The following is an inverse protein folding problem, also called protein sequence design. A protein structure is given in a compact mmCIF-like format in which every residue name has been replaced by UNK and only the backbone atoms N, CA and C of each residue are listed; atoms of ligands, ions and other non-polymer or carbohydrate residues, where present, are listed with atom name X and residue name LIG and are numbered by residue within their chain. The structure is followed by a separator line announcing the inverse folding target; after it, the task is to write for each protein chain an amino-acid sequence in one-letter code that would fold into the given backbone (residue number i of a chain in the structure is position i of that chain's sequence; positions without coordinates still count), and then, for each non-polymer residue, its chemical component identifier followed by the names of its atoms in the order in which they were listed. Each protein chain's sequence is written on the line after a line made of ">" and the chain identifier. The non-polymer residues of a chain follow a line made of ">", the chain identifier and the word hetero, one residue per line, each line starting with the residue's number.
data_IF_245153387420
#
_entry.id   IF_245153387420
#
_cell.length_a   1.000
_cell.length_b   1.000
_cell.length_c   1.000
_cell.angle_alpha   90.00
_cell.angle_beta   90.00
_cell.angle_gamma   90.00
#
_symmetry.space_group_name_H-M   'P 1'
#
loop_
_entity.id
_entity.type
_entity.pdbx_description
1 polymer ?
#
# COMPACT_ATOMS: atom_id res chain seq x y z
N UNK A 1 20.95 -9.44 -4.85
CA UNK A 1 19.62 -9.22 -4.45
C UNK A 1 19.00 -8.78 -5.18
N UNK A 2 17.81 -9.34 -5.71
CA UNK A 2 17.38 -9.05 -6.76
C UNK A 2 16.28 -7.99 -6.72
N UNK A 3 17.00 -6.83 -7.56
CA UNK A 3 16.59 -5.58 -7.25
C UNK A 3 15.20 -5.52 -8.71
N UNK A 4 14.39 -6.23 -7.68
CA UNK A 4 13.09 -6.16 -8.95
C UNK A 4 12.24 -4.94 -8.88
N UNK A 5 12.08 -4.01 -9.68
CA UNK A 5 11.44 -3.16 -9.85
C UNK A 5 9.95 -2.59 -9.89
N UNK A 6 9.26 -3.49 -8.82
CA UNK A 6 7.86 -3.68 -8.53
C UNK A 6 7.19 -1.92 -8.86
N UNK A 7 6.72 -1.55 -9.68
CA UNK A 7 5.75 -0.41 -9.88
C UNK A 7 4.55 -0.29 -9.32
N UNK A 8 3.98 -1.36 -8.89
CA UNK A 8 2.69 -1.21 -8.23
C UNK A 8 2.30 -2.91 -7.11
N UNK A 9 1.85 -2.52 -5.86
CA UNK A 9 1.19 -3.12 -4.79
C UNK A 9 -0.25 -3.96 -5.02
N UNK A 10 -0.70 -4.79 -4.98
CA UNK A 10 -2.22 -4.91 -4.39
C UNK A 10 -2.91 -4.86 -3.33
N UNK A 11 -3.80 -4.20 -3.26
CA UNK A 11 -4.61 -4.93 -1.86
C UNK A 11 -4.32 -6.19 -0.74
N UNK A 12 -4.08 -6.81 -1.81
CA UNK A 12 -3.97 -8.64 -1.19
C UNK A 12 -2.56 -8.54 -0.44
N UNK A 13 -1.57 -8.24 -1.53
CA UNK A 13 -0.14 -7.72 -1.10
C UNK A 13 0.01 -7.20 0.26
N UNK A 14 -0.32 -5.67 0.15
CA UNK A 14 -1.07 -4.59 1.14
C UNK A 14 -0.94 -5.10 2.45
N UNK A 15 -2.40 -6.16 2.50
CA UNK A 15 -3.11 -7.01 3.78
C UNK A 15 -1.70 -8.01 4.06
N UNK A 16 -1.26 -8.05 3.33
CA UNK A 16 -0.26 -9.71 3.89
C UNK A 16 1.01 -8.95 4.37
N UNK A 17 1.69 -7.94 3.73
CA UNK A 17 2.68 -7.08 3.94
C UNK A 17 2.70 -6.67 5.51
N UNK A 18 1.62 -5.98 5.77
CA UNK A 18 1.36 -5.07 6.73
C UNK A 18 0.39 -5.93 8.08
N UNK A 19 -0.29 -7.40 7.78
CA UNK A 19 -0.74 -7.58 8.63
C UNK A 19 -2.22 -7.13 9.03
N UNK A 20 -3.01 -6.88 8.15
CA UNK A 20 -4.25 -5.49 8.59
C UNK A 20 -5.54 -6.58 7.38
N UNK A 21 -6.46 -6.03 7.65
CA UNK A 21 -7.46 -6.38 7.24
C UNK A 21 -7.84 -5.42 6.26
N UNK A 22 -8.69 -6.10 5.63
CA UNK A 22 -9.79 -4.56 4.25
C UNK A 22 -10.23 -3.89 4.95
N UNK A 23 -11.14 -3.59 6.07
CA UNK A 23 -11.72 -2.60 6.79
C UNK A 23 -10.45 -1.37 7.12
N UNK A 24 -9.53 -2.19 7.79
CA UNK A 24 -7.80 -1.26 7.89
C UNK A 24 -7.40 -0.15 6.89
N UNK A 25 -7.51 -1.36 5.67
CA UNK A 25 -7.05 -0.44 4.58
C UNK A 25 -7.74 0.38 3.93
N UNK A 26 -9.13 0.44 4.08
CA UNK A 26 -10.05 1.01 3.93
C UNK A 26 -10.04 2.34 4.42
N UNK A 27 -9.67 2.35 6.07
CA UNK A 27 -9.55 3.26 6.92
C UNK A 27 -8.58 4.11 6.50
N UNK A 28 -7.77 3.27 6.33
CA UNK A 28 -6.38 3.75 5.79
C UNK A 28 -6.17 4.48 5.01
N UNK A 29 -6.63 4.45 3.91
CA UNK A 29 -6.99 5.24 2.95
C UNK A 29 -7.82 6.34 2.42
N UNK A 30 -9.01 6.45 3.32
CA UNK A 30 -10.12 7.62 3.67
C UNK A 30 -9.42 8.29 4.80
N UNK A 31 -8.81 7.95 5.80
CA UNK A 31 -8.76 8.82 6.60
C UNK A 31 -7.11 8.96 7.27
N UNK A 32 -6.32 8.45 7.11
CA UNK A 32 -4.79 8.61 7.25
C UNK A 32 -3.34 8.62 6.02
N UNK A 33 -4.36 9.32 4.95
CA UNK A 33 -3.53 9.93 4.10
C UNK A 33 -2.96 8.36 3.38
N UNK A 34 -3.11 7.68 3.62
CA UNK A 34 -2.47 6.08 2.65
C UNK A 34 -2.71 6.33 1.21
N UNK A 35 -2.19 5.89 0.56
CA UNK A 35 -1.81 6.37 -0.70
C UNK A 35 -3.14 5.81 -1.54
N UNK A 36 -3.99 6.00 -2.31
CA UNK A 36 -4.79 5.77 -3.18
C UNK A 36 -4.65 4.85 -4.48
N UNK A 37 -5.25 4.00 -4.64
CA UNK A 37 -5.55 2.95 -5.79
C UNK A 37 -5.76 4.00 -6.94
N UNK A 38 -4.51 3.89 -7.70
CA UNK A 38 -4.34 4.26 -9.01
C UNK A 38 -5.78 3.80 -10.32
N UNK A 39 -6.02 5.07 -10.59
CA UNK A 39 -7.29 5.20 -11.59
C UNK A 39 -7.71 4.35 -12.84
N UNK A 40 -8.66 3.38 -13.08
CA UNK A 40 -8.33 1.65 -13.73
C UNK A 40 -7.93 0.93 -13.58
N UNK A 41 -6.82 1.13 -12.33
CA UNK A 41 -6.20 -0.42 -12.02
C UNK A 41 -7.06 -0.80 -10.56
N UNK A 42 -7.74 -1.35 -10.12
CA UNK A 42 -8.94 -1.64 -8.90
C UNK A 42 -7.68 -2.35 -8.50
N UNK A 43 -7.30 -1.92 -7.57
CA UNK A 43 -6.48 -2.69 -5.85
C UNK A 43 -5.33 -2.25 -6.36
N UNK A 44 -4.56 -1.82 -7.06
CA UNK A 44 -3.43 -1.55 -7.28
C UNK A 44 -2.94 -0.52 -7.10
N UNK A 45 -2.11 -0.13 -6.39
CA UNK A 45 -1.74 1.36 -5.75
C UNK A 45 0.50 1.24 -6.05
N UNK A 46 0.83 2.28 -6.33
CA UNK A 46 2.35 2.73 -6.38
C UNK A 46 2.87 2.07 -5.35
N UNK A 47 4.16 1.29 -5.39
CA UNK A 47 4.74 0.51 -4.32
C UNK A 47 5.76 1.49 -3.67
N UNK A 48 5.98 2.47 -4.64
CA UNK A 48 6.99 3.43 -4.02
C UNK A 48 6.17 4.68 -3.00
N UNK A 49 4.83 4.64 -3.05
CA UNK A 49 4.21 5.72 -2.62
C UNK A 49 3.56 5.05 -1.27
N UNK A 50 3.68 3.37 -1.37
CA UNK A 50 3.19 2.69 -0.14
C UNK A 50 4.46 2.64 0.88
N UNK A 51 5.61 2.91 0.14
CA UNK A 51 6.77 2.00 1.57
C UNK A 51 7.14 3.34 1.81
N UNK A 52 7.12 4.21 1.16
CA UNK A 52 7.04 5.99 1.63
C UNK A 52 6.43 6.27 3.04
N UNK A 53 4.87 6.59 2.59
CA UNK A 53 3.95 6.17 3.72
C UNK A 53 4.61 5.26 5.04
N UNK A 54 4.74 4.15 5.13
CA UNK A 54 5.31 3.24 5.73
C UNK A 54 5.67 3.52 6.67
N UNK A 55 7.06 4.20 6.14
CA UNK A 55 8.26 4.16 6.94
C UNK A 55 7.90 6.03 7.72
N UNK A 56 7.36 6.66 7.23
CA UNK A 56 6.85 7.88 7.54
C UNK A 56 6.38 7.60 9.10
N UNK A 57 5.37 6.66 8.95
CA UNK A 57 4.45 6.23 9.94
C UNK A 57 5.02 5.38 10.76
N UNK A 58 6.12 4.81 10.82
CA UNK A 58 7.18 3.75 11.71
C UNK A 58 6.67 2.37 11.55
N UNK A 59 6.12 2.21 10.30
CA UNK A 59 5.27 0.59 10.61
C UNK A 59 6.16 -0.12 9.77
N UNK A 60 6.91 0.57 8.84
CA UNK A 60 8.23 -0.08 7.88
C UNK A 60 9.83 0.06 8.10
#
# INVERSE_FOLDING_TARGET
>A
MDNQFKPFITDKEIKSTFGISQPTLWRWTKNLGFPPPIEGMKGRRSYQKVIEWAKEKGIA
#
